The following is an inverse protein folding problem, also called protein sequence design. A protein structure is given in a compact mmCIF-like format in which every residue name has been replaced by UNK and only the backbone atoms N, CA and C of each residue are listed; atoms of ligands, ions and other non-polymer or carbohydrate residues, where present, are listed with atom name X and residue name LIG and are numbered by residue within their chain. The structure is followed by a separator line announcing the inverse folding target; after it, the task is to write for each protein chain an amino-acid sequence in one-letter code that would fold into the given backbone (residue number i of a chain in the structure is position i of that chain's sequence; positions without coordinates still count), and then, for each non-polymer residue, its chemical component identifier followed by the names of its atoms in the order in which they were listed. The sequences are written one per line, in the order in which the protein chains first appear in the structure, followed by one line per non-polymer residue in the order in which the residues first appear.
data_IF_341680698965
#
_entry.id   IF_341680698965
#
_cell.length_a   1.000
_cell.length_b   1.000
_cell.length_c   1.000
_cell.angle_alpha   90.00
_cell.angle_beta   90.00
_cell.angle_gamma   90.00
#
_symmetry.space_group_name_H-M   'P 1'
#
loop_
_entity.id
_entity.type
_entity.pdbx_description
1 polymer ?
#
# COMPACT_ATOMS: atom_id res chain seq x y z
N UNK A 1 10.90 -13.28 14.26
CA UNK A 1 10.88 -12.25 13.33
C UNK A 1 11.68 -11.46 13.14
N UNK A 2 11.83 -10.16 13.26
CA UNK A 2 12.71 -9.11 13.23
C UNK A 2 14.38 -9.31 13.03
N UNK A 3 14.82 -9.71 14.17
CA UNK A 3 16.05 -10.19 14.59
C UNK A 3 16.70 -10.78 13.69
N UNK A 4 15.90 -12.06 13.05
CA UNK A 4 16.34 -13.09 11.98
C UNK A 4 16.62 -12.37 11.07
N UNK A 5 15.64 -11.38 10.01
CA UNK A 5 15.98 -10.57 9.40
C UNK A 5 17.10 -9.85 9.33
N UNK A 6 17.22 -8.89 10.33
CA UNK A 6 18.57 -8.18 10.97
C UNK A 6 20.22 -8.95 10.93
N UNK A 7 20.07 -10.32 11.67
CA UNK A 7 20.94 -11.29 11.62
C UNK A 7 21.72 -11.73 9.61
N UNK A 8 20.10 -12.22 9.23
CA UNK A 8 20.69 -12.49 7.81
C UNK A 8 21.17 -11.29 6.95
N UNK A 9 20.84 -9.97 7.09
CA UNK A 9 21.39 -8.62 6.53
C UNK A 9 22.51 -8.25 7.04
N UNK A 10 22.91 -8.53 7.93
CA UNK A 10 24.27 -8.19 8.46
C UNK A 10 25.19 -9.56 8.18
N UNK A 11 24.87 -10.65 8.07
CA UNK A 11 25.79 -11.89 6.81
C UNK A 11 25.56 -11.62 5.32
N UNK A 12 25.47 -10.34 4.54
CA UNK A 12 25.54 -10.02 3.76
C UNK A 12 24.17 -10.15 2.95
N UNK A 13 23.20 -11.22 3.28
CA UNK A 13 21.90 -11.58 2.52
C UNK A 13 20.96 -10.55 1.64
N UNK A 14 21.23 -10.16 0.14
CA UNK A 14 20.60 -9.38 -0.20
C UNK A 14 18.75 -9.36 -0.24
N UNK A 15 18.26 -10.17 0.47
CA UNK A 15 16.53 -9.83 0.63
C UNK A 15 16.64 -9.76 1.61
N UNK A 16 17.30 -10.09 2.63
CA UNK A 16 17.36 -9.73 3.71
C UNK A 16 17.22 -8.39 4.45
N UNK A 17 18.22 -7.91 3.63
CA UNK A 17 18.92 -6.48 4.00
C UNK A 17 17.46 -5.69 3.55
N UNK A 18 16.96 -5.93 2.16
CA UNK A 18 15.73 -5.36 1.90
C UNK A 18 14.55 -5.38 2.75
N UNK A 19 14.49 -6.78 3.47
CA UNK A 19 13.29 -6.92 4.13
C UNK A 19 13.84 -6.32 5.67
N UNK A 20 14.84 -6.09 6.66
CA UNK A 20 15.31 -5.41 7.50
C UNK A 20 14.99 -4.06 7.11
N UNK A 21 15.29 -3.74 6.20
CA UNK A 21 15.27 -1.84 6.18
C UNK A 21 13.51 -1.30 6.12
N UNK A 22 12.93 -2.23 4.95
CA UNK A 22 11.50 -2.48 5.40
C UNK A 22 10.48 -2.58 6.76
N UNK A 23 11.24 -3.89 7.43
CA UNK A 23 10.53 -3.50 8.53
C UNK A 23 11.12 -2.48 9.99
N UNK A 24 12.26 -2.19 9.48
CA UNK A 24 12.43 -0.94 10.69
C UNK A 24 11.54 0.31 10.20
N UNK A 25 11.27 0.69 8.91
CA UNK A 25 10.12 1.68 8.38
C UNK A 25 9.07 1.31 8.90
N UNK A 26 8.50 0.15 9.00
CA UNK A 26 7.22 0.35 9.42
C UNK A 26 6.77 -0.49 10.81
N UNK A 27 7.95 -0.64 11.31
CA UNK A 27 7.92 -1.15 12.98
C UNK A 27 7.28 -2.91 13.03
N UNK A 28 6.80 -3.17 11.92
CA UNK A 28 5.90 -4.58 11.88
C UNK A 28 7.17 -5.32 13.19
N UNK A 29 6.49 -6.28 13.64
CA UNK A 29 8.07 -6.91 14.41
C UNK A 29 8.33 -6.41 15.44
N UNK A 30 8.17 -5.17 15.75
CA UNK A 30 9.30 -4.15 16.48
C UNK A 30 9.35 -2.97 16.55
N UNK A 31 9.82 -1.99 16.80
CA UNK A 31 10.03 -0.56 17.30
C UNK A 31 10.27 -0.21 16.06
N UNK A 32 9.30 0.51 15.49
CA UNK A 32 9.71 1.33 14.25
C UNK A 32 10.91 2.39 14.55
N UNK A 33 11.74 2.64 13.43
CA UNK A 33 13.30 3.27 13.41
C UNK A 33 13.27 3.51 11.74
N UNK A 34 12.99 4.87 11.59
CA UNK A 34 11.92 5.31 10.27
C UNK A 34 13.93 6.00 9.97
N UNK A 35 14.59 6.87 10.99
CA UNK A 35 16.08 7.48 10.49
C UNK A 35 16.96 5.99 10.36
N UNK A 36 17.10 4.94 10.88
CA UNK A 36 18.23 4.05 10.38
C UNK A 36 17.19 3.28 9.09
N UNK A 37 15.99 3.05 8.80
CA UNK A 37 15.95 2.31 7.33
C UNK A 37 15.73 3.25 6.36
N UNK A 38 15.93 4.66 6.55
CA UNK A 38 16.32 5.95 5.52
C UNK A 38 17.94 5.43 5.58
N UNK A 39 18.65 5.38 6.27
CA UNK A 39 20.19 5.11 6.09
C UNK A 39 21.10 3.96 5.37
N UNK A 40 19.84 2.96 5.78
CA UNK A 40 19.78 1.91 4.86
C UNK A 40 19.68 1.71 3.79
N UNK A 41 18.34 2.26 3.33
CA UNK A 41 17.80 2.56 1.88
C UNK A 41 19.30 3.43 1.04
N UNK A 42 19.36 4.25 1.93
CA UNK A 42 20.40 5.43 0.68
C UNK A 42 21.82 4.26 0.84
N UNK A 43 22.05 3.43 1.49
CA UNK A 43 23.07 2.18 1.30
C UNK A 43 22.90 1.86 -0.12
N UNK A 44 21.45 1.21 0.39
CA UNK A 44 21.04 -0.10 -0.61
C UNK A 44 21.04 0.32 -2.61
N UNK A 45 20.45 1.51 -1.85
CA UNK A 45 20.25 2.39 -3.12
C UNK A 45 21.67 2.68 -4.21
N UNK A 46 22.81 2.72 -3.61
CA UNK A 46 24.12 2.57 -3.76
C UNK A 46 24.55 1.55 -5.03
N UNK A 47 23.95 0.29 -4.87
CA UNK A 47 23.94 -0.98 -6.23
C UNK A 47 22.64 -1.57 -6.30
N UNK A 48 21.79 -0.88 -5.94
CA UNK A 48 20.26 -1.82 -6.10
C UNK A 48 19.55 -0.57 -7.35
N UNK A 49 19.22 -0.36 -8.30
CA UNK A 49 18.16 0.68 -9.10
C UNK A 49 16.94 0.46 -8.52
N UNK A 50 16.57 -0.15 -8.27
CA UNK A 50 15.34 -0.01 -7.45
C UNK A 50 14.87 0.20 -6.36
N UNK A 51 15.61 0.16 -5.36
CA UNK A 51 15.90 0.99 -4.00
C UNK A 51 16.29 2.49 -4.63
N UNK A 52 16.83 2.41 -5.69
CA UNK A 52 17.69 4.00 -5.87
C UNK A 52 16.57 5.04 -6.17
N UNK A 53 14.97 4.21 -7.07
CA UNK A 53 14.08 4.68 -7.32
C UNK A 53 13.09 4.74 -6.39
N UNK A 54 13.00 3.78 -5.15
CA UNK A 54 12.35 3.86 -4.10
C UNK A 54 12.92 5.15 -3.22
N UNK A 55 14.28 5.61 -3.53
CA UNK A 55 14.72 6.75 -2.26
C UNK A 55 14.33 7.87 -2.77
N UNK A 56 14.85 8.05 -4.13
CA UNK A 56 14.56 9.28 -5.19
C UNK A 56 12.86 9.64 -4.83
N UNK A 57 12.08 8.64 -5.00
CA UNK A 57 10.94 9.04 -4.58
C UNK A 57 10.74 9.39 -3.28
N UNK A 58 10.78 8.88 -2.36
CA UNK A 58 10.47 9.24 -0.81
C UNK A 58 11.14 10.73 -0.85
N UNK A 59 12.37 11.44 -1.23
CA UNK A 59 13.06 12.31 -1.61
C UNK A 59 11.96 13.21 -2.17
N UNK A 60 11.22 13.23 -2.78
CA UNK A 60 9.95 13.86 -3.71
C UNK A 60 8.43 13.91 -2.65
N UNK A 61 8.56 13.04 -1.84
CA UNK A 61 7.77 13.54 -0.91
C UNK A 61 7.39 14.57 0.16
N UNK A 62 6.51 14.56 0.54
CA UNK A 62 5.98 15.85 1.92
C UNK A 62 6.11 14.56 2.84
N UNK A 63 7.07 14.60 3.54
CA UNK A 63 6.98 13.84 4.75
C UNK A 63 7.50 14.56 5.59
N UNK A 64 7.04 13.85 7.30
CA UNK A 64 7.91 14.66 8.28
C UNK A 64 9.44 13.84 8.98
N UNK A 65 9.80 13.46 9.91
CA UNK A 65 11.08 13.06 10.24
C UNK A 65 11.23 11.72 10.70
N UNK A 66 9.53 11.70 10.91
CA UNK A 66 9.44 10.00 10.98
C UNK A 66 8.26 8.76 9.61
N UNK A 67 8.72 9.85 8.78
CA UNK A 67 7.90 9.13 7.56
C UNK A 67 6.64 9.39 7.43
N UNK A 68 5.65 10.50 8.07
CA UNK A 68 4.36 10.88 8.30
C UNK A 68 4.19 11.67 7.22
N UNK A 69 3.06 12.22 6.45
CA UNK A 69 2.40 13.22 5.65
C UNK A 69 2.95 14.62 6.52
N UNK A 70 3.55 15.56 6.30
CA UNK A 70 4.02 16.91 6.59
C UNK A 70 2.87 17.83 6.70
N UNK A 71 1.86 17.50 5.27
CA UNK A 71 0.62 18.17 4.87
C UNK A 71 -0.19 17.46 4.41
N UNK A 72 -1.22 17.84 4.61
CA UNK A 72 -2.50 16.99 4.39
C UNK A 72 -3.46 17.74 2.94
N UNK A 73 -3.60 17.48 1.73
CA UNK A 73 -4.84 18.15 1.32
C UNK A 73 -6.36 18.20 1.74
N UNK A 74 -6.79 19.04 1.88
CA UNK A 74 -8.06 19.43 2.03
C UNK A 74 -9.44 18.70 1.41
N UNK A 75 -10.00 18.11 2.27
CA UNK A 75 -11.23 17.05 1.32
C UNK A 75 -12.52 17.65 0.84
N UNK A 76 -13.46 17.44 -0.04
CA UNK A 76 -14.30 17.80 -0.49
C UNK A 76 -15.20 16.44 0.26
N UNK A 77 -16.33 17.13 1.21
CA UNK A 77 -17.35 16.05 1.38
C UNK A 77 -18.24 16.12 -0.01
N UNK A 78 -18.86 14.70 -0.07
CA UNK A 78 -19.25 14.24 -1.47
C UNK A 78 -20.99 13.88 -0.33
N UNK A 79 -21.10 12.96 0.84
CA UNK A 79 -21.89 12.55 1.26
C UNK A 79 -21.83 12.70 2.73
N UNK A 80 -22.51 13.28 3.53
CA UNK A 80 -22.16 13.55 5.21
C UNK A 80 -22.46 12.52 5.77
N UNK A 81 -23.90 12.09 5.29
CA UNK A 81 -24.62 10.85 5.83
C UNK A 81 -23.63 9.39 5.97
N UNK A 82 -23.13 9.07 4.41
CA UNK A 82 -22.27 8.15 4.38
C UNK A 82 -21.06 8.37 4.65
N UNK A 83 -19.94 9.84 5.24
CA UNK A 83 -18.55 10.19 5.41
C UNK A 83 -18.16 9.85 3.84
N UNK A 84 -18.62 10.04 2.88
CA UNK A 84 -17.79 10.21 1.71
C UNK A 84 -17.15 11.01 1.42
N UNK A 85 -15.76 11.21 1.23
CA UNK A 85 -14.70 12.37 1.46
C UNK A 85 -14.06 12.09 -0.07
N UNK A 86 -13.56 13.32 -0.80
CA UNK A 86 -12.71 13.02 -1.89
C UNK A 86 -11.44 13.72 -1.48
N UNK A 87 -10.31 13.64 -1.66
CA UNK A 87 -8.83 14.28 -1.63
C UNK A 87 -8.56 14.13 -2.42
N UNK A 88 -8.24 15.65 -3.28
CA UNK A 88 -7.72 15.63 -4.49
C UNK A 88 -6.29 16.18 -4.51
N UNK A 89 -5.58 15.35 -5.20
CA UNK A 89 -3.96 14.93 -5.13
C UNK A 89 -3.50 14.71 -4.01
N UNK A 90 -4.24 13.64 -3.18
CA UNK A 90 -3.57 12.98 -2.34
C UNK A 90 -2.40 12.25 -2.09
N UNK A 91 -2.44 11.71 -3.60
CA UNK A 91 -1.09 10.84 -4.06
C UNK A 91 -0.35 12.07 -5.38
N UNK A 92 0.63 12.07 -5.65
CA UNK A 92 1.37 12.93 -6.67
C UNK A 92 1.25 12.32 -8.13
N UNK A 93 1.49 12.92 -9.11
CA UNK A 93 1.41 12.01 -10.08
C UNK A 93 2.68 10.55 -10.64
N UNK A 94 3.90 11.29 -10.02
CA UNK A 94 4.90 10.26 -9.62
C UNK A 94 4.71 9.11 -8.67
N UNK A 95 4.33 9.30 -7.30
CA UNK A 95 3.43 8.64 -6.57
C UNK A 95 2.68 7.56 -6.95
N UNK A 96 2.08 7.87 -8.15
CA UNK A 96 0.96 6.55 -8.61
C UNK A 96 2.07 6.05 -9.20
N UNK A 97 2.75 6.19 -10.19
CA UNK A 97 3.63 5.99 -11.42
C UNK A 97 4.55 4.75 -10.56
N UNK A 98 4.86 5.10 -9.22
CA UNK A 98 5.79 4.58 -8.33
C UNK A 98 4.73 3.13 -8.06
N UNK A 99 3.70 3.73 -7.59
CA UNK A 99 2.78 2.35 -6.95
C UNK A 99 2.36 1.59 -7.99
N UNK A 100 2.19 1.55 -9.49
CA UNK A 100 1.68 1.43 -10.45
C UNK A 100 3.50 0.57 -10.67
N UNK A 101 4.06 0.94 -10.84
CA UNK A 101 5.58 0.22 -11.70
C UNK A 101 5.97 -0.79 -10.24
N UNK A 102 5.40 -1.13 -9.04
CA UNK A 102 5.69 -2.15 -7.63
C UNK A 102 4.93 -3.16 -7.97
N UNK A 103 3.62 -2.61 -8.24
CA UNK A 103 2.47 -3.67 -8.57
C UNK A 103 2.58 -4.33 -9.85
N UNK A 104 3.20 -4.01 -10.87
CA UNK A 104 2.99 -4.60 -11.73
C UNK A 104 3.76 -6.10 -12.04
N UNK A 105 4.93 -6.42 -11.66
CA UNK A 105 5.44 -8.28 -11.71
C UNK A 105 3.99 -8.85 -10.31
N UNK A 106 3.23 -8.21 -10.01
CA UNK A 106 2.96 -8.60 -8.95
C UNK A 106 1.47 -8.80 -9.30
N UNK A 107 0.85 -8.58 -10.13
CA UNK A 107 -0.61 -8.74 -10.20
C UNK A 107 -0.97 -9.87 -10.33
N UNK A 108 -2.13 -10.88 -9.85
CA UNK A 108 -2.57 -12.05 -9.92
C UNK A 108 -3.97 -11.69 -10.15
N UNK A 109 -4.44 -12.66 -10.49
CA UNK A 109 -5.90 -12.86 -10.40
C UNK A 109 -6.28 -12.88 -9.36
N UNK A 110 -7.89 -12.15 -9.23
CA UNK A 110 -8.46 -12.00 -8.08
C UNK A 110 -9.23 -13.57 -8.09
N UNK A 111 -8.91 -14.23 -6.77
CA UNK A 111 -9.78 -15.66 -6.64
C UNK A 111 -10.35 -15.14 -5.03
N UNK A 112 -11.26 -16.38 -4.66
CA UNK A 112 -11.98 -16.97 -3.27
C UNK A 112 -11.44 -18.38 -3.01
N UNK A 113 -11.67 -18.59 -2.03
CA UNK A 113 -11.65 -19.80 -1.58
C UNK A 113 -12.93 -20.95 -1.54
N UNK A 114 -12.99 -22.04 -1.69
CA UNK A 114 -14.44 -22.43 -2.51
C UNK A 114 -14.42 -23.28 -0.79
N UNK A 115 -15.73 -23.63 -0.26
CA UNK A 115 -15.92 -24.73 0.74
C UNK A 115 -14.96 -25.98 1.29
N UNK A 116 -14.32 -26.28 -0.11
CA UNK A 116 -13.13 -26.97 -0.18
C UNK A 116 -11.38 -26.52 0.27
N UNK A 117 -11.50 -25.15 0.14
CA UNK A 117 -10.35 -24.86 0.37
C UNK A 117 -9.69 -24.55 -0.86
N UNK A 118 -10.42 -24.74 -2.21
CA UNK A 118 -9.45 -24.46 -3.70
C UNK A 118 -9.68 -22.75 -3.70
N UNK A 119 -8.51 -22.59 -4.42
CA UNK A 119 -8.74 -21.44 -5.15
C UNK A 119 -9.66 -21.59 -6.57
N UNK A 120 -10.26 -20.60 -6.31
CA UNK A 120 -11.36 -20.16 -7.81
C UNK A 120 -11.82 -18.87 -7.98
N UNK A 121 -11.83 -18.79 -9.35
CA UNK A 121 -12.17 -17.35 -9.68
C UNK A 121 -13.20 -16.48 -8.93
N UNK A 122 -12.81 -15.41 -8.42
CA UNK A 122 -14.18 -14.43 -7.48
C UNK A 122 -14.55 -14.05 -8.81
N UNK A 123 -16.35 -14.85 -8.10
CA UNK A 123 -17.46 -14.32 -8.93
C UNK A 123 -17.85 -12.75 -9.65
N UNK A 124 -17.61 -12.07 -8.64
CA UNK A 124 -17.83 -10.98 -8.64
C UNK A 124 -17.16 -10.23 -8.33
N UNK A 125 -15.76 -10.40 -8.59
CA UNK A 125 -14.68 -9.75 -9.12
C UNK A 125 -13.32 -10.08 -10.34
N UNK A 126 -13.56 -9.50 -10.88
CA UNK A 126 -12.62 -9.98 -12.01
C UNK A 126 -11.68 -9.07 -12.63
N UNK A 127 -10.98 -8.44 -11.62
CA UNK A 127 -10.06 -7.61 -11.66
C UNK A 127 -8.30 -8.26 -11.78
N UNK A 128 -7.13 -7.92 -11.88
CA UNK A 128 -5.99 -8.43 -10.73
C UNK A 128 -5.88 -7.72 -9.70
N UNK A 129 -5.02 -8.36 -8.79
CA UNK A 129 -4.56 -7.72 -7.28
C UNK A 129 -3.04 -7.79 -7.06
N UNK A 130 -2.66 -6.64 -6.84
CA UNK A 130 -1.06 -7.17 -6.45
C UNK A 130 -0.92 -6.25 -5.01
N UNK A 131 -1.80 -7.29 -3.79
CA UNK A 131 -0.91 -7.02 -2.56
C UNK A 131 0.77 -6.39 -2.05
N UNK A 132 0.78 -5.15 -1.47
CA UNK A 132 1.67 -4.80 -1.23
C UNK A 132 1.80 -5.00 0.28
N UNK A 133 2.29 -6.62 0.62
CA UNK A 133 2.65 -7.03 1.81
C UNK A 133 3.89 -6.57 2.66
N UNK A 134 3.92 -6.53 4.14
CA UNK A 134 4.55 -5.50 4.61
C UNK A 134 6.09 -6.02 4.24
N UNK A 135 6.12 -7.51 3.91
CA UNK A 135 8.02 -7.51 3.70
C UNK A 135 8.19 -6.95 2.31
N UNK A 136 7.13 -6.11 1.76
CA UNK A 136 7.60 -5.72 0.41
C UNK A 136 6.95 -3.92 0.43
N UNK A 137 6.94 -3.86 1.80
CA UNK A 137 6.25 -2.62 2.07
C UNK A 137 7.58 -1.56 2.36
N UNK A 138 8.05 -1.01 1.19
CA UNK A 138 9.36 -0.37 1.38
C UNK A 138 9.28 0.83 2.40
N UNK A 139 9.81 1.98 2.30
CA UNK A 139 10.15 3.37 2.98
C UNK A 139 8.98 4.40 2.11
N UNK A 140 9.09 4.32 1.01
CA UNK A 140 8.10 5.16 -0.04
C UNK A 140 6.82 4.42 0.42
N UNK A 141 6.23 3.20 0.20
CA UNK A 141 4.72 3.11 0.10
C UNK A 141 4.50 3.07 1.61
N UNK A 142 5.54 3.01 2.55
CA UNK A 142 5.27 2.99 3.93
C UNK A 142 4.76 4.55 4.18
N UNK A 143 5.52 5.17 3.77
CA UNK A 143 4.92 6.93 3.73
C UNK A 143 3.41 6.92 3.49
N UNK A 144 3.43 6.46 2.21
CA UNK A 144 2.24 6.19 1.30
C UNK A 144 1.11 6.01 2.43
N UNK A 145 1.32 5.03 2.81
CA UNK A 145 0.38 4.25 3.81
C UNK A 145 -0.10 4.81 5.08
N UNK A 146 0.94 5.82 5.31
CA UNK A 146 0.73 6.85 6.62
C UNK A 146 -0.32 7.87 5.83
N UNK A 147 -0.25 8.02 4.88
CA UNK A 147 -0.34 9.29 4.73
C UNK A 147 -2.09 8.98 4.35
N UNK A 148 -2.48 7.57 3.83
CA UNK A 148 -3.69 6.76 3.91
C UNK A 148 -4.45 6.76 4.91
N UNK A 149 -3.45 6.38 6.02
CA UNK A 149 -4.11 6.61 7.42
C UNK A 149 -4.62 7.96 8.15
N UNK A 150 -3.44 8.87 7.70
CA UNK A 150 -4.15 9.87 8.19
C UNK A 150 -5.08 10.65 7.57
N UNK A 151 -5.48 10.47 6.13
CA UNK A 151 -6.99 10.99 5.67
C UNK A 151 -7.81 9.99 5.87
N UNK A 152 -7.77 9.04 6.51
CA UNK A 152 -9.10 8.12 6.75
C UNK A 152 -9.47 8.50 8.02
N UNK A 153 -8.28 9.46 9.10
CA UNK A 153 -8.52 9.61 10.65
C UNK A 153 -8.59 7.91 11.05
N UNK A 154 -6.89 7.44 11.00
CA UNK A 154 -6.91 6.04 11.25
C UNK A 154 -5.42 5.88 11.90
N UNK A 155 -4.90 5.00 12.48
CA UNK A 155 -4.12 4.37 12.47
C UNK A 155 -2.91 3.63 11.87
N UNK A 156 -2.02 3.55 11.55
CA UNK A 156 -1.13 2.52 10.26
C UNK A 156 -1.48 1.17 10.82
N UNK A 157 -1.48 0.86 11.90
CA UNK A 157 -1.43 -0.45 12.36
C UNK A 157 -2.79 -1.25 12.23
N UNK A 158 -3.92 -0.15 11.83
CA UNK A 158 -5.26 -0.96 11.48
C UNK A 158 -5.67 -0.94 10.65
N UNK A 159 -4.72 -0.78 9.66
CA UNK A 159 -5.04 -1.03 8.25
C UNK A 159 -4.57 -2.06 7.51
N UNK A 160 -5.30 -2.60 6.71
CA UNK A 160 -4.64 -4.25 5.93
C UNK A 160 -3.77 -3.57 5.13
N UNK A 161 -2.46 -4.54 4.47
CA UNK A 161 -1.95 -4.40 3.38
C UNK A 161 -2.53 -3.22 2.41
N UNK A 162 -1.52 -2.70 1.68
CA UNK A 162 -2.22 -1.88 0.57
C UNK A 162 -2.54 -3.12 -0.72
N UNK A 163 -3.52 -2.96 -1.40
CA UNK A 163 -3.80 -4.30 -2.23
C UNK A 163 -3.91 -3.03 -3.66
N UNK A 164 -3.14 -3.22 -5.01
CA UNK A 164 -3.38 -2.58 -5.91
C UNK A 164 -4.13 -3.34 -6.90
N UNK A 165 -5.48 -2.58 -7.65
CA UNK A 165 -6.16 -3.45 -8.20
C UNK A 165 -6.08 -2.90 -9.63
N UNK A 166 -5.77 -3.70 -10.68
CA UNK A 166 -6.30 -3.47 -11.77
C UNK A 166 -7.39 -4.24 -13.04
N UNK A 167 -8.27 -3.18 -13.59
CA UNK A 167 -9.09 -3.39 -14.11
C UNK A 167 -8.46 -2.95 -15.40
N UNK A 168 -9.04 -4.30 -16.22
CA UNK A 168 -9.11 -4.11 -17.70
C UNK A 168 -10.36 -3.61 -18.96
N UNK A 169 -10.41 -3.62 -19.95
CA UNK A 169 -11.88 -3.45 -20.37
C UNK A 169 -12.79 -4.51 -20.11
N UNK A 170 -13.80 -4.48 -19.74
CA UNK A 170 -15.19 -5.29 -19.61
C UNK A 170 -14.58 -6.06 -17.96
N UNK A 171 -13.80 -5.36 -17.32
CA UNK A 171 -13.26 -5.99 -15.90
C UNK A 171 -13.98 -5.27 -15.08
N UNK A 172 -14.72 -5.77 -14.05
CA UNK A 172 -15.77 -5.09 -12.77
C UNK A 172 -15.61 -6.10 -11.44
N UNK A 173 -15.62 -5.34 -10.61
CA UNK A 173 -16.54 -5.61 -9.12
C UNK A 173 -17.76 -5.48 -9.07
N UNK A 174 -18.77 -6.26 -8.41
CA UNK A 174 -19.89 -6.30 -8.94
C UNK A 174 -20.28 -5.14 -7.47
N UNK A 175 -21.70 -4.78 -7.06
CA UNK A 175 -21.99 -4.85 -5.60
C UNK A 175 -21.87 -5.78 -4.60
N UNK A 176 -21.06 -5.42 -3.15
CA UNK A 176 -20.62 -6.16 -2.62
C UNK A 176 -20.65 -5.31 -1.17
N UNK A 177 -20.30 -6.16 0.08
CA UNK A 177 -20.31 -5.04 1.46
C UNK A 177 -18.43 -5.66 1.80
N UNK A 178 -17.74 -4.38 2.17
CA UNK A 178 -16.47 -4.51 2.99
C UNK A 178 -16.76 -5.61 3.99
N UNK A 179 -17.71 -5.45 4.62
CA UNK A 179 -17.45 -6.02 6.06
C UNK A 179 -17.30 -7.41 5.75
N UNK A 180 -16.45 -8.20 6.24
CA UNK A 180 -16.17 -9.42 6.35
C UNK A 180 -16.61 -10.54 7.38
N UNK A 181 -17.65 -10.99 6.70
CA UNK A 181 -18.53 -12.06 7.56
C UNK A 181 -17.95 -13.12 8.34
N UNK A 182 -18.08 -12.97 9.77
CA UNK A 182 -17.67 -14.03 10.66
C UNK A 182 -16.40 -13.59 11.05
N UNK A 183 -15.95 -12.48 11.26
CA UNK A 183 -14.60 -11.64 11.93
C UNK A 183 -15.09 -11.10 13.00
N UNK A 184 -14.84 -10.84 14.23
CA UNK A 184 -14.99 -9.78 15.09
C UNK A 184 -13.91 -8.73 14.86
N UNK A 185 -12.45 -8.54 13.72
CA UNK A 185 -12.23 -7.17 13.28
C UNK A 185 -13.02 -7.03 11.99
N UNK A 186 -13.49 -6.24 12.18
CA UNK A 186 -14.39 -5.60 11.06
C UNK A 186 -13.66 -4.46 10.34
N UNK A 187 -13.80 -4.43 8.75
CA UNK A 187 -13.61 -3.00 8.08
C UNK A 187 -14.68 -1.54 8.37
N UNK A 188 -14.14 -0.88 8.85
CA UNK A 188 -14.72 -0.16 9.22
C UNK A 188 -14.45 1.58 8.28
N UNK A 189 -13.45 1.50 7.13
CA UNK A 189 -13.51 2.79 6.87
C UNK A 189 -12.92 1.95 5.23
N UNK A 190 -12.73 2.51 4.01
CA UNK A 190 -12.43 1.82 2.94
C UNK A 190 -11.63 3.38 2.06
N UNK A 191 -10.28 3.32 1.62
CA UNK A 191 -9.55 4.14 1.04
C UNK A 191 -9.50 3.76 -0.10
N UNK A 192 -9.94 4.70 -1.32
CA UNK A 192 -9.18 4.32 -2.96
C UNK A 192 -9.25 5.38 -3.23
N UNK A 193 -8.05 4.86 -3.80
CA UNK A 193 -6.68 5.46 -4.58
C UNK A 193 -7.08 5.71 -6.55
N UNK A 194 -7.32 6.46 -6.62
CA UNK A 194 -7.27 6.49 -8.37
C UNK A 194 -5.96 6.12 -8.86
N UNK A 195 -5.20 5.69 -9.52
CA UNK A 195 -3.95 5.69 -9.85
C UNK A 195 -3.42 6.14 -11.54
N UNK A 196 -4.54 6.20 -11.92
CA UNK A 196 -4.50 6.90 -13.41
C UNK A 196 -5.51 7.60 -13.81
N UNK A 197 -6.02 8.38 -14.95
CA UNK A 197 -7.10 8.55 -15.19
C UNK A 197 -7.67 8.58 -16.42
N UNK A 198 -6.21 7.73 -17.40
CA UNK A 198 -6.73 8.03 -18.44
C UNK A 198 -7.58 6.30 -19.28
N UNK A 199 -8.85 6.96 -19.12
CA UNK A 199 -9.80 5.47 -19.20
C UNK A 199 -11.53 6.51 -18.91
N UNK A 200 -12.42 5.35 -19.35
CA UNK A 200 -14.02 6.00 -19.50
C UNK A 200 -14.44 4.88 -18.54
N UNK A 201 -15.53 5.27 -17.84
CA UNK A 201 -16.19 4.09 -17.29
C UNK A 201 -15.31 3.75 -16.05
N UNK A 202 -15.88 2.73 -15.21
CA UNK A 202 -14.83 2.59 -14.14
C UNK A 202 -15.64 3.37 -12.90
N UNK A 203 -16.39 3.57 -12.59
CA UNK A 203 -17.58 4.66 -11.35
C UNK A 203 -17.41 4.05 -10.63
N UNK A 204 -17.24 4.33 -9.01
CA UNK A 204 -17.47 3.50 -8.07
C UNK A 204 -19.07 4.18 -7.42
N UNK A 205 -19.84 3.33 -7.11
CA UNK A 205 -21.38 3.62 -7.04
C UNK A 205 -21.50 3.42 -5.17
N UNK A 206 -21.80 3.98 -4.27
CA UNK A 206 -22.52 3.61 -2.98
C UNK A 206 -24.18 3.17 -2.82
#
# INVERSE_FOLDING_TARGET
GRALFERAAAAGHPLAQTFHTNLLASGVFGTRDWPAALARLAVEARSNPERAQMLAALQSMDVDEDGGPRTMPRYESLCDELEVRIYRGLFSSDECRLVRAIAEPRYMRSVIHDAQGNEVPHPLRSSDGAPLHWLIEDPAIHALNRRLAAASNTLYDQAEPLLVLRYKPGQQYHRHFDALAGLDNQRIKTALVYLNEDYSGGETEF
#
